data_IF_425167716150
#
_entry.id   IF_425167716150
#
_cell.length_a   1.000
_cell.length_b   1.000
_cell.length_c   1.000
_cell.angle_alpha   90.00
_cell.angle_beta   90.00
_cell.angle_gamma   90.00
#
_symmetry.space_group_name_H-M   'P 1'
#
loop_
_entity.id
_entity.type
_entity.pdbx_description
1 polymer ?
#
# COMPACT_ATOMS: atom_id res chain seq x y z
N UNK A 1 2.39 15.60 -9.71
CA UNK A 1 3.35 14.15 -9.87
C UNK A 1 2.88 13.40 -8.41
N UNK A 2 2.23 12.37 -8.58
CA UNK A 2 1.61 11.20 -7.67
C UNK A 2 3.16 11.36 -7.09
N UNK A 3 3.63 11.30 -5.93
CA UNK A 3 4.83 10.48 -5.40
C UNK A 3 4.81 9.15 -5.11
N UNK A 4 5.11 8.42 -5.71
CA UNK A 4 4.91 7.19 -5.36
C UNK A 4 5.98 6.34 -5.11
N UNK A 5 6.09 5.99 -4.02
CA UNK A 5 7.43 5.58 -3.26
C UNK A 5 8.49 4.51 -3.53
N UNK A 6 9.21 4.31 -3.86
CA UNK A 6 10.36 3.56 -4.60
C UNK A 6 9.99 2.10 -3.61
N UNK A 7 9.77 1.19 -4.47
CA UNK A 7 10.22 -0.41 -4.00
C UNK A 7 10.76 -0.59 -3.35
N UNK A 8 12.34 -0.36 -2.49
CA UNK A 8 12.98 -0.56 -1.82
C UNK A 8 13.05 0.35 -0.64
N UNK A 9 11.93 1.31 -0.73
CA UNK A 9 11.63 1.83 1.07
C UNK A 9 10.64 0.64 1.92
N UNK A 10 10.72 0.93 3.03
CA UNK A 10 9.63 -0.32 3.77
C UNK A 10 8.36 0.89 4.13
N UNK A 11 7.18 0.33 3.93
CA UNK A 11 6.26 0.84 4.06
C UNK A 11 5.82 0.30 5.70
N UNK A 12 4.81 1.30 5.94
CA UNK A 12 4.53 1.17 8.04
C UNK A 12 3.52 -0.03 7.58
N UNK A 13 3.67 -1.30 8.52
CA UNK A 13 2.73 -2.10 8.74
C UNK A 13 1.59 -2.21 8.87
N UNK A 14 0.95 -0.64 9.59
CA UNK A 14 -0.65 -1.29 10.08
C UNK A 14 -1.55 -0.29 9.27
N UNK A 15 -0.56 0.18 8.26
CA UNK A 15 -1.31 1.07 7.13
C UNK A 15 -2.27 0.78 5.81
N UNK A 16 -3.16 0.85 5.51
CA UNK A 16 -3.62 0.61 3.83
C UNK A 16 -2.96 1.15 3.15
N UNK A 17 -1.76 0.34 2.04
CA UNK A 17 -1.75 1.01 0.98
C UNK A 17 -1.86 0.80 -0.24
N UNK A 18 -2.00 2.19 -0.81
CA UNK A 18 -1.93 1.89 -2.27
C UNK A 18 -1.02 1.40 -3.07
N UNK A 19 -0.65 0.32 -4.02
CA UNK A 19 0.71 -0.37 -5.18
C UNK A 19 -0.08 0.20 -6.23
N UNK A 20 1.54 -0.07 -6.79
CA UNK A 20 1.30 0.08 -8.43
C UNK A 20 1.82 -0.84 -9.12
N UNK A 21 1.56 -1.99 -10.05
CA UNK A 21 2.22 -3.08 -10.56
C UNK A 21 2.46 -2.17 -11.62
N UNK A 22 3.57 -3.30 -11.92
CA UNK A 22 4.67 -3.88 -13.39
C UNK A 22 3.62 -3.44 -14.47
N UNK A 23 2.45 -3.33 -14.65
CA UNK A 23 1.51 -3.44 -15.49
C UNK A 23 1.01 -2.12 -15.24
N UNK A 24 0.86 -1.08 -14.48
CA UNK A 24 0.58 0.20 -14.28
C UNK A 24 -0.62 0.23 -13.30
N UNK A 25 -1.25 -1.18 -13.06
CA UNK A 25 -2.46 -1.19 -12.38
C UNK A 25 -2.08 -0.78 -10.64
N UNK A 26 -3.37 -0.12 -10.31
CA UNK A 26 -3.34 0.26 -9.49
C UNK A 26 -4.23 -0.55 -8.35
N UNK A 27 -3.86 -1.34 -6.94
CA UNK A 27 -4.09 -1.30 -6.04
C UNK A 27 -4.22 -0.71 -4.68
N UNK A 28 -5.83 -0.92 -3.87
CA UNK A 28 -5.91 -0.21 -2.78
C UNK A 28 -6.03 -1.03 -1.66
N UNK A 29 -5.83 -0.81 -0.02
CA UNK A 29 -6.11 -1.52 0.27
C UNK A 29 -5.18 -2.72 1.39
N UNK A 30 -3.71 -2.84 0.25
CA UNK A 30 -2.99 -3.87 0.89
C UNK A 30 -2.15 -3.56 1.99
N UNK A 31 -2.16 -4.56 3.26
CA UNK A 31 -1.46 -4.16 4.14
C UNK A 31 0.10 -4.53 4.21
N UNK A 32 1.61 -4.24 4.77
CA UNK A 32 2.74 -4.21 4.30
C UNK A 32 2.90 -5.10 6.16
N UNK A 33 3.61 -6.44 5.56
CA UNK A 33 3.65 -7.30 6.41
C UNK A 33 5.21 -7.35 7.06
N UNK A 34 5.78 -6.25 8.28
CA UNK A 34 7.35 -6.46 8.75
C UNK A 34 7.99 -7.74 8.85
N UNK A 35 7.19 -8.26 9.14
CA UNK A 35 7.32 -9.87 9.80
C UNK A 35 7.69 -10.45 8.47
N UNK A 36 7.12 -10.58 7.50
CA UNK A 36 7.07 -11.50 6.10
C UNK A 36 8.22 -10.93 5.29
N UNK A 37 8.40 -9.41 5.33
CA UNK A 37 8.76 -8.76 4.18
C UNK A 37 7.98 -8.60 2.72
N UNK A 38 6.59 -8.80 3.30
CA UNK A 38 5.83 -8.80 1.77
C UNK A 38 4.47 -7.97 1.79
N UNK A 39 3.66 -7.44 1.00
CA UNK A 39 2.56 -6.91 0.91
C UNK A 39 1.70 -8.23 1.13
N UNK A 40 0.53 -8.53 2.02
CA UNK A 40 -0.66 -8.80 1.92
C UNK A 40 -2.00 -8.85 2.00
N UNK A 41 -2.78 -9.43 1.33
CA UNK A 41 -4.24 -8.75 1.12
C UNK A 41 -4.61 -8.90 3.01
N UNK A 42 -5.67 -8.01 3.59
CA UNK A 42 -5.91 -7.78 5.17
C UNK A 42 -7.13 -9.05 4.79
N UNK A 43 -7.69 -9.28 3.89
CA UNK A 43 -8.96 -10.20 4.10
C UNK A 43 -8.45 -11.54 3.95
N UNK A 44 -7.94 -11.89 3.29
CA UNK A 44 -7.06 -13.70 2.69
C UNK A 44 -6.31 -13.90 3.56
N UNK A 45 -5.14 -12.76 4.13
CA UNK A 45 -3.77 -12.83 4.86
C UNK A 45 -2.33 -13.29 4.17
N UNK A 46 -3.09 -13.74 2.62
CA UNK A 46 -2.12 -14.01 1.75
C UNK A 46 -0.92 -13.23 0.88
N UNK A 47 -0.24 -13.33 0.22
CA UNK A 47 0.55 -12.68 -0.55
C UNK A 47 0.25 -12.02 -1.78
N UNK A 48 -0.12 -10.34 -2.09
CA UNK A 48 -0.65 -9.77 -2.77
C UNK A 48 0.03 -9.67 -4.04
N UNK A 49 1.78 -9.85 -4.25
CA UNK A 49 2.03 -10.39 -5.57
C UNK A 49 1.54 -11.43 -6.21
N UNK A 50 1.19 -12.68 -5.79
CA UNK A 50 0.82 -13.58 -6.34
C UNK A 50 -0.72 -13.44 -7.13
N UNK A 51 -1.66 -12.51 -6.90
CA UNK A 51 -2.71 -12.12 -6.99
C UNK A 51 -2.94 -10.80 -8.23
N UNK A 52 -1.90 -9.83 -7.66
CA UNK A 52 -1.85 -8.86 -8.49
C UNK A 52 -0.81 -8.18 -9.29
N UNK A 53 0.02 -9.05 -9.27
CA UNK A 53 1.45 -8.68 -9.77
C UNK A 53 2.62 -8.58 -9.19
N UNK A 54 3.70 -8.17 -9.75
CA UNK A 54 4.84 -7.27 -8.93
C UNK A 54 4.75 -5.71 -8.65
N UNK A 55 5.49 -5.73 -7.19
CA UNK A 55 4.70 -3.97 -6.84
C UNK A 55 5.74 -3.39 -7.29
N UNK A 56 5.82 -2.31 -8.25
CA UNK A 56 6.61 -1.52 -8.74
C UNK A 56 7.03 -0.06 -7.55
N UNK A 57 5.83 0.49 -6.96
CA UNK A 57 5.63 1.19 -5.87
C UNK A 57 4.45 1.46 -4.88
N UNK A 58 4.34 2.18 -4.21
CA UNK A 58 3.21 2.18 -3.29
C UNK A 58 3.41 3.39 -2.54
N UNK A 59 2.23 4.19 -2.47
CA UNK A 59 1.74 5.10 -1.44
C UNK A 59 0.48 4.79 -0.66
N UNK A 60 0.90 5.40 0.47
CA UNK A 60 -0.41 5.89 1.92
C UNK A 60 -1.50 6.52 0.96
N UNK A 61 -2.88 6.11 1.29
CA UNK A 61 -3.78 7.04 0.99
C UNK A 61 -3.59 8.83 1.79
N UNK A 62 -3.85 9.70 0.85
CA UNK A 62 -3.74 10.93 1.63
C UNK A 62 -4.54 10.69 2.67
N UNK A 63 -4.17 11.21 4.10
CA UNK A 63 -4.61 11.48 4.86
C UNK A 63 -6.13 12.31 4.44
N UNK A 64 -7.37 11.60 5.31
CA UNK A 64 -8.51 12.76 4.84
C UNK A 64 -8.40 14.03 5.58
N UNK A 65 -8.80 15.30 4.98
CA UNK A 65 -8.35 16.43 5.59
C UNK A 65 -8.85 16.08 6.94
N UNK A 66 -8.02 16.84 7.82
CA UNK A 66 -8.19 17.06 9.01
C UNK A 66 -9.57 17.42 9.18
N UNK A 67 -10.59 16.74 9.73
CA UNK A 67 -11.96 17.00 10.16
C UNK A 67 -11.68 17.91 11.06
N UNK A 68 -11.28 19.10 11.05
CA UNK A 68 -11.03 20.15 12.02
C UNK A 68 -12.27 20.59 13.23
N UNK A 69 -11.41 19.88 14.46
CA UNK A 69 -12.85 19.96 15.32
C UNK A 69 -13.75 21.25 14.82
N UNK A 70 -15.42 21.30 15.09
CA UNK A 70 -15.77 22.55 14.67
C UNK A 70 -15.26 23.26 16.16
N UNK A 71 -15.24 24.81 16.33
CA UNK A 71 -14.90 25.45 17.31
C UNK A 71 -16.23 25.41 18.30
#
# INVERSE_FOLDING_TARGET
>A
MTDWTNPTRKPRAYEPVTVQTEKGEEFHGLCWSKARGEFIEPISNSSAESVIGKITGWRYPDPEPDQTPAP
#
